data_IF_194669899877
#
_entry.id   IF_194669899877
#
_cell.length_a   1.000
_cell.length_b   1.000
_cell.length_c   1.000
_cell.angle_alpha   90.00
_cell.angle_beta   90.00
_cell.angle_gamma   90.00
#
_symmetry.space_group_name_H-M   'P 1'
#
loop_
_entity.id
_entity.type
_entity.pdbx_description
1 polymer ?
#
# COMPACT_ATOMS: atom_id res chain seq x y z
N UNK A 1 1.47 38.93 3.08
CA UNK A 1 2.01 37.77 2.92
C UNK A 1 0.83 36.44 3.88
N UNK A 2 -0.62 37.07 4.23
CA UNK A 2 -1.51 36.28 4.29
C UNK A 2 -2.00 35.09 3.46
N UNK A 3 -2.14 36.10 2.61
CA UNK A 3 -2.19 35.16 0.67
C UNK A 3 -1.39 33.98 0.58
N UNK A 4 -0.01 34.48 0.37
CA UNK A 4 0.84 33.74 0.35
C UNK A 4 0.52 32.10 1.28
N UNK A 5 0.22 32.35 2.43
CA UNK A 5 -0.05 31.19 3.45
C UNK A 5 -1.16 31.07 3.25
N UNK A 6 -2.33 30.96 2.68
CA UNK A 6 -3.68 30.71 2.88
C UNK A 6 -3.59 29.70 1.29
N UNK A 7 -2.99 30.69 0.33
CA UNK A 7 -2.58 29.77 -1.27
C UNK A 7 -1.67 28.28 -1.21
N UNK A 8 -0.59 28.53 0.09
CA UNK A 8 0.04 27.26 0.36
C UNK A 8 -0.69 26.43 1.18
N UNK A 9 -1.29 26.67 1.63
CA UNK A 9 -2.15 25.74 2.24
C UNK A 9 -2.95 24.83 1.34
N UNK A 10 -4.08 25.82 0.59
CA UNK A 10 -5.14 25.15 -0.21
C UNK A 10 -4.59 24.04 -1.52
N UNK A 11 -3.17 24.38 -1.51
CA UNK A 11 -2.00 23.91 -2.59
C UNK A 11 -2.28 22.31 -1.61
N UNK A 12 -1.84 22.47 -0.44
CA UNK A 12 -1.34 21.10 0.29
C UNK A 12 -2.45 20.47 0.75
N UNK A 13 -3.79 20.79 1.42
CA UNK A 13 -5.15 20.20 1.06
C UNK A 13 -5.42 19.31 -0.08
N UNK A 14 -4.83 20.10 -1.26
CA UNK A 14 -5.87 19.35 -2.39
C UNK A 14 -4.94 18.32 -3.16
N UNK A 15 -3.58 18.63 -2.47
CA UNK A 15 -2.77 17.50 -2.99
C UNK A 15 -2.84 16.33 -2.17
N UNK A 16 -3.00 16.48 -0.72
CA UNK A 16 -3.71 15.44 0.31
C UNK A 16 -4.82 15.31 0.06
N UNK A 17 -5.77 15.47 -0.84
CA UNK A 17 -6.80 14.84 -1.05
C UNK A 17 -6.77 14.32 -2.58
N UNK A 18 -6.18 14.52 -3.24
CA UNK A 18 -5.74 13.44 -4.23
C UNK A 18 -5.10 12.47 -4.24
N UNK A 19 -3.89 12.10 -2.82
CA UNK A 19 -3.09 11.10 -2.52
C UNK A 19 -4.09 10.35 -2.36
N UNK A 20 -5.06 10.82 -1.54
CA UNK A 20 -6.37 9.76 -0.42
C UNK A 20 -7.26 8.65 -1.70
N UNK A 21 -7.78 10.14 -2.53
CA UNK A 21 -8.57 9.55 -3.70
C UNK A 21 -8.08 8.22 -4.54
N UNK A 22 -6.89 8.78 -4.98
CA UNK A 22 -5.84 8.10 -6.09
C UNK A 22 -5.33 6.53 -5.42
N UNK A 23 -5.60 6.66 -4.14
CA UNK A 23 -5.12 5.81 -3.21
C UNK A 23 -6.54 4.11 -2.74
N UNK A 24 -7.41 5.62 -2.87
CA UNK A 24 -8.88 4.12 -2.68
C UNK A 24 -9.28 4.03 -3.75
N UNK A 25 -9.35 4.49 -4.60
CA UNK A 25 -9.83 4.14 -6.04
C UNK A 25 -8.63 2.62 -6.65
N UNK A 26 -7.27 2.55 -5.99
CA UNK A 26 -6.56 1.87 -6.77
C UNK A 26 -6.58 0.99 -5.93
N UNK A 27 -7.09 0.98 -4.06
CA UNK A 27 -6.89 -0.06 -3.65
C UNK A 27 -8.39 -1.12 -3.97
N UNK A 28 -9.13 -0.37 -4.32
CA UNK A 28 -10.86 -0.46 -4.86
C UNK A 28 -10.37 -1.85 -5.72
N UNK A 29 -9.86 -1.11 -7.09
CA UNK A 29 -9.77 -1.73 -8.33
C UNK A 29 -8.79 -2.77 -8.15
N UNK A 30 -7.58 -2.38 -7.42
CA UNK A 30 -6.73 -3.78 -7.52
C UNK A 30 -7.02 -4.61 -6.66
N UNK A 31 -7.95 -4.66 -5.08
CA UNK A 31 -8.26 -5.71 -4.28
C UNK A 31 -9.52 -5.54 -3.70
N UNK A 32 -10.62 -4.62 -4.31
CA UNK A 32 -11.77 -4.93 -4.47
C UNK A 32 -12.39 -4.06 -2.27
N UNK A 33 -11.07 -3.61 -1.80
CA UNK A 33 -11.15 -3.16 -0.41
C UNK A 33 -10.98 -1.66 -0.58
N UNK A 34 -12.03 -0.94 -0.06
CA UNK A 34 -12.75 0.42 -0.04
C UNK A 34 -12.06 0.69 1.82
N UNK A 35 -10.75 1.59 1.07
CA UNK A 35 -10.14 2.17 2.54
C UNK A 35 -10.58 3.38 3.39
N UNK A 36 -11.75 3.65 2.48
CA UNK A 36 -12.03 4.84 3.07
C UNK A 36 -11.50 5.69 3.64
N UNK A 37 -10.39 6.30 3.04
CA UNK A 37 -9.10 7.20 3.13
C UNK A 37 -9.43 8.82 3.23
N UNK A 38 -10.45 9.25 2.39
CA UNK A 38 -10.88 10.17 2.28
C UNK A 38 -12.42 10.52 3.40
N UNK A 39 -13.40 9.69 3.88
CA UNK A 39 -14.03 9.76 4.86
C UNK A 39 -13.62 10.32 6.44
N UNK A 40 -12.26 9.89 6.63
CA UNK A 40 -11.52 9.58 7.84
C UNK A 40 -11.78 11.23 8.76
N UNK A 41 -12.08 11.38 9.01
CA UNK A 41 -12.91 13.02 10.01
C UNK A 41 -11.18 12.61 11.12
N UNK A 42 -9.58 12.59 10.72
CA UNK A 42 -9.00 12.79 11.78
C UNK A 42 -7.40 12.27 11.16
N UNK A 43 -7.67 12.37 9.77
CA UNK A 43 -6.44 12.01 8.60
C UNK A 43 -6.22 10.73 8.01
N UNK A 44 -4.97 10.43 7.48
CA UNK A 44 -4.80 9.06 6.44
C UNK A 44 -4.69 8.18 7.19
N UNK A 45 -5.72 6.99 6.56
CA UNK A 45 -5.52 5.54 6.86
C UNK A 45 -4.13 4.91 7.15
N UNK A 46 -4.34 4.36 8.61
CA UNK A 46 -3.14 3.54 9.03
C UNK A 46 -2.03 2.80 7.44
N UNK A 47 -3.06 2.30 7.01
CA UNK A 47 -2.25 1.26 6.17
C UNK A 47 -1.69 2.40 5.30
N UNK A 48 -2.29 3.42 4.70
CA UNK A 48 -1.41 4.43 3.19
C UNK A 48 -0.46 5.24 4.36
N UNK A 49 -0.89 5.31 5.90
CA UNK A 49 0.85 5.89 6.36
C UNK A 49 1.77 5.39 6.55
N UNK A 50 1.55 4.30 6.59
CA UNK A 50 2.39 2.85 6.83
C UNK A 50 3.30 2.61 5.59
N UNK A 51 2.71 2.94 4.46
CA UNK A 51 2.75 2.54 3.10
C UNK A 51 4.27 4.45 2.75
N UNK A 52 3.59 5.42 3.07
CA UNK A 52 3.86 6.59 2.69
C UNK A 52 5.49 6.60 3.74
N UNK A 53 5.63 6.29 4.77
CA UNK A 53 6.98 6.21 5.55
C UNK A 53 7.76 5.16 5.53
N UNK A 54 7.04 3.82 4.47
CA UNK A 54 8.10 2.93 4.19
C UNK A 54 8.60 3.66 2.72
N UNK A 55 8.00 4.39 1.90
CA UNK A 55 8.07 5.06 0.72
C UNK A 55 9.82 5.73 1.21
N UNK A 56 9.18 7.23 2.18
CA UNK A 56 10.13 7.85 2.54
C UNK A 56 11.19 7.37 2.97
N UNK A 57 11.73 6.12 3.43
CA UNK A 57 12.42 5.74 4.48
C UNK A 57 13.58 4.96 3.03
N UNK A 58 12.77 4.23 1.87
CA UNK A 58 13.03 3.63 0.61
C UNK A 58 13.77 5.29 -0.06
N UNK A 59 13.24 6.06 -0.41
CA UNK A 59 14.23 7.43 -1.05
C UNK A 59 14.96 7.85 -0.16
N UNK A 60 15.08 7.95 1.03
CA UNK A 60 16.51 8.42 1.86
C UNK A 60 17.42 7.28 1.79
N UNK A 61 17.16 6.04 1.30
CA UNK A 61 18.20 5.43 0.98
C UNK A 61 19.00 5.86 -0.51
N UNK A 62 18.54 6.69 -1.17
CA UNK A 62 19.03 6.83 -2.37
C UNK A 62 19.85 7.93 -2.13
N UNK A 63 20.12 8.33 -1.01
CA UNK A 63 21.26 9.54 -0.97
C UNK A 63 22.03 9.17 -0.17
N UNK A 64 21.64 7.56 0.26
CA UNK A 64 22.99 7.50 1.91
C UNK A 64 23.34 6.03 1.00
N UNK A 65 24.76 6.00 0.44
CA UNK A 65 25.33 5.37 -0.47
C UNK A 65 25.95 3.96 0.89
N UNK A 66 26.50 4.09 1.75
CA UNK A 66 26.25 3.03 2.77
C UNK A 66 25.34 2.85 3.56
N UNK A 67 23.66 2.69 2.63
CA UNK A 67 22.55 1.86 3.31
C UNK A 67 22.65 0.51 3.55
N UNK A 68 23.34 -0.31 2.66
CA UNK A 68 23.72 -1.71 2.29
C UNK A 68 24.67 -2.18 3.58
N UNK A 69 25.39 -1.61 4.35
CA UNK A 69 26.43 -1.87 5.15
C UNK A 69 25.07 -1.53 6.47
N UNK A 70 24.81 -0.36 6.57
CA UNK A 70 23.44 -0.18 7.99
C UNK A 70 23.11 -1.13 7.86
N UNK A 71 21.91 -1.49 6.43
CA UNK A 71 21.13 -2.52 6.41
C UNK A 71 21.85 -3.80 6.91
N UNK A 72 22.31 -4.19 6.28
CA UNK A 72 23.22 -5.23 7.13
C UNK A 72 23.07 -5.93 8.77
N UNK A 73 23.93 -4.57 9.25
CA UNK A 73 23.80 -4.70 10.78
C UNK A 73 22.84 -3.94 11.56
N UNK A 74 21.37 -3.67 10.66
CA UNK A 74 20.27 -3.33 11.17
C UNK A 74 20.86 -2.45 12.30
N UNK A 75 21.73 -1.06 11.85
CA UNK A 75 22.12 0.04 12.89
C UNK A 75 21.42 1.32 12.47
N UNK A 76 20.72 1.69 13.61
CA UNK A 76 20.18 3.09 13.32
C UNK A 76 18.51 2.98 13.74
N UNK A 77 17.50 3.80 13.96
CA UNK A 77 16.00 3.72 14.27
C UNK A 77 15.69 3.62 12.94
N UNK A 78 16.04 4.63 12.16
CA UNK A 78 15.71 4.08 10.69
C UNK A 78 15.81 2.52 10.03
N UNK A 79 16.73 1.55 10.20
CA UNK A 79 16.32 0.58 9.62
C UNK A 79 15.56 -0.59 10.20
N UNK A 80 15.64 -0.38 11.73
CA UNK A 80 14.76 -0.73 12.25
C UNK A 80 12.79 -0.22 12.51
N UNK A 81 12.75 1.01 11.84
CA UNK A 81 11.56 1.30 10.99
C UNK A 81 10.98 0.92 10.47
N UNK A 82 12.06 0.42 9.11
CA UNK A 82 11.47 -0.15 8.04
C UNK A 82 11.28 -1.18 8.27
N UNK A 83 12.10 -2.19 8.74
CA UNK A 83 11.77 -3.92 8.84
C UNK A 83 10.53 -3.69 9.59
N UNK A 84 9.98 -3.05 11.10
CA UNK A 84 8.78 -2.63 11.33
C UNK A 84 7.76 -2.36 10.25
N UNK A 85 7.59 -1.62 9.49
CA UNK A 85 6.63 -0.97 8.38
C UNK A 85 6.44 -2.32 7.81
N UNK A 86 7.50 -3.32 7.01
CA UNK A 86 7.26 -3.97 6.22
C UNK A 86 6.36 -4.85 6.87
N UNK A 87 7.11 -5.44 7.92
CA UNK A 87 5.84 -6.59 8.94
C UNK A 87 4.84 -5.71 8.57
N UNK A 88 4.25 -4.39 8.99
CA UNK A 88 3.12 -3.90 9.17
C UNK A 88 2.00 -4.01 7.43
N UNK A 89 2.86 -4.32 6.67
CA UNK A 89 2.40 -4.14 5.36
C UNK A 89 1.83 -5.14 4.62
N UNK A 90 3.15 -6.32 4.93
CA UNK A 90 2.90 -7.75 4.58
C UNK A 90 1.72 -8.31 5.30
N UNK A 91 1.91 -8.28 6.94
CA UNK A 91 0.70 -8.34 7.40
C UNK A 91 -0.87 -8.31 6.94
N UNK A 92 -0.97 -7.01 6.58
CA UNK A 92 -2.35 -5.98 6.13
C UNK A 92 -2.13 -6.78 4.83
N UNK A 93 -1.63 -7.23 3.90
CA UNK A 93 -1.83 -7.63 2.54
C UNK A 93 -2.02 -9.19 2.57
N UNK A 94 -1.30 -9.90 3.74
CA UNK A 94 -1.71 -11.13 4.18
C UNK A 94 -2.97 -11.22 4.13
N UNK A 95 -3.69 -10.28 5.37
CA UNK A 95 -5.26 -10.46 5.56
C UNK A 95 -6.35 -10.01 4.83
N UNK A 96 -5.83 -8.88 3.36
CA UNK A 96 -6.74 -8.95 2.54
C UNK A 96 -6.68 -10.15 1.55
N UNK A 97 -5.44 -10.93 1.41
CA UNK A 97 -5.61 -11.93 0.37
C UNK A 97 -6.31 -12.93 0.99
N UNK A 98 -6.42 -13.53 2.37
CA UNK A 98 -7.11 -14.50 3.34
C UNK A 98 -8.47 -14.05 3.51
N UNK A 99 -9.21 -12.62 3.54
CA UNK A 99 -10.16 -12.65 3.60
C UNK A 99 -11.16 -12.59 1.97
N UNK A 100 -10.30 -12.57 0.98
CA UNK A 100 -10.56 -12.66 -0.59
C UNK A 100 -10.68 -13.78 -0.85
N UNK A 101 -9.70 -14.77 -0.33
CA UNK A 101 -9.76 -16.39 -0.72
C UNK A 101 -11.06 -16.87 0.00
N UNK A 102 -11.55 -16.13 1.22
CA UNK A 102 -12.88 -16.98 1.83
C UNK A 102 -13.91 -16.35 1.41
N UNK A 103 -14.00 -15.88 1.04
CA UNK A 103 -14.81 -15.16 -0.03
C UNK A 103 -15.51 -15.59 -1.15
N UNK A 104 -13.83 -16.26 -1.77
CA UNK A 104 -13.98 -17.15 -2.97
C UNK A 104 -14.78 -18.49 -2.30
N UNK A 105 -14.12 -19.51 -1.21
CA UNK A 105 -14.86 -20.56 -1.05
C UNK A 105 -16.54 -20.27 -0.63
N UNK A 106 -16.90 -19.30 -0.04
CA UNK A 106 -18.30 -18.77 0.22
C UNK A 106 -19.38 -19.11 -1.44
N UNK A 107 -18.40 -18.78 -2.18
CA UNK A 107 -19.38 -19.05 -3.78
C UNK A 107 -19.73 -17.73 -4.14
N UNK A 108 -20.10 -16.34 -3.18
CA UNK A 108 -20.18 -15.39 -3.53
C UNK A 108 -19.80 -15.12 -5.05
N UNK A 109 -20.11 -14.44 -6.05
CA UNK A 109 -19.25 -13.74 -7.31
C UNK A 109 -18.28 -13.43 -6.63
N UNK A 110 -17.10 -13.71 -7.32
CA UNK A 110 -15.75 -12.76 -7.20
C UNK A 110 -16.19 -11.50 -7.94
N UNK A 111 -15.48 -10.15 -7.15
CA UNK A 111 -15.67 -8.99 -7.58
C UNK A 111 -14.63 -8.82 -8.87
N UNK A 112 -15.08 -7.49 -9.38
CA UNK A 112 -14.14 -7.19 -10.70
C UNK A 112 -12.52 -7.19 -10.37
N UNK A 113 -12.15 -7.25 -9.44
CA UNK A 113 -10.70 -6.92 -8.23
C UNK A 113 -9.56 -7.65 -9.46
N UNK A 114 -7.96 -7.11 -9.50
CA UNK A 114 -7.36 -7.74 -9.94
C UNK A 114 -6.75 -8.61 -8.85
N UNK A 115 -7.26 -8.79 -7.87
CA UNK A 115 -6.48 -9.98 -6.91
C UNK A 115 -7.48 -11.07 -7.06
N UNK A 116 -8.49 -11.11 -7.16
CA UNK A 116 -9.58 -12.04 -7.22
C UNK A 116 -9.94 -12.52 -8.71
N UNK A 117 -9.31 -11.92 -9.97
CA UNK A 117 -8.50 -12.34 -11.15
C UNK A 117 -7.62 -13.51 -10.74
N UNK A 118 -6.05 -12.65 -10.29
CA UNK A 118 -4.85 -13.51 -10.08
C UNK A 118 -5.34 -15.02 -8.98
N UNK A 119 -6.23 -14.61 -8.09
CA UNK A 119 -6.78 -15.77 -7.63
C UNK A 119 -7.32 -17.49 -8.50
N UNK A 120 -8.04 -16.28 -9.26
CA UNK A 120 -8.90 -17.38 -10.06
C UNK A 120 -8.38 -18.16 -10.80
N UNK A 121 -6.91 -17.43 -11.75
CA UNK A 121 -6.17 -17.98 -12.57
C UNK A 121 -5.31 -19.08 -12.13
N UNK A 122 -4.56 -18.68 -10.59
CA UNK A 122 -4.14 -19.49 -10.13
C UNK A 122 -4.38 -20.94 -9.79
N UNK A 123 -5.95 -20.97 -9.36
CA UNK A 123 -6.61 -22.03 -9.19
C UNK A 123 -6.79 -22.77 -10.87
N UNK A 124 -6.99 -22.52 -11.87
CA UNK A 124 -7.48 -23.09 -13.07
C UNK A 124 -5.92 -23.08 -13.55
N UNK A 125 -5.20 -22.60 -13.22
CA UNK A 125 -3.84 -23.68 -13.73
C UNK A 125 -2.82 -24.27 -13.11
N UNK A 126 -3.43 -24.92 -11.72
CA UNK A 126 -3.19 -25.97 -10.93
C UNK A 126 -1.41 -25.41 -10.25
N UNK A 127 -1.39 -23.23 -10.43
CA UNK A 127 -0.02 -22.90 -10.05
C UNK A 127 -1.13 -22.48 -8.56
N UNK A 128 -0.25 -23.08 -7.22
CA UNK A 128 -0.47 -22.68 -5.99
C UNK A 128 0.44 -21.44 -5.97
N UNK A 129 -0.46 -20.23 -6.29
CA UNK A 129 0.23 -18.73 -6.56
C UNK A 129 0.66 -18.73 -4.76
N UNK A 130 1.51 -18.88 -4.66
CA UNK A 130 2.37 -18.24 -3.38
C UNK A 130 2.00 -17.11 -2.98
N UNK A 131 2.03 -17.00 -1.55
CA UNK A 131 1.42 -15.83 -0.87
C UNK A 131 2.45 -14.93 -1.36
N UNK A 132 3.22 -15.08 -1.09
CA UNK A 132 4.36 -14.15 -1.65
C UNK A 132 4.42 -13.03 -3.07
N UNK A 133 4.55 -13.89 -4.04
CA UNK A 133 3.94 -13.68 -5.91
C UNK A 133 2.78 -13.06 -5.26
N UNK A 134 2.06 -12.89 -4.84
CA UNK A 134 0.07 -12.23 -4.45
C UNK A 134 0.79 -11.12 -4.05
N UNK A 135 1.03 -10.63 -2.91
CA UNK A 135 1.40 -9.96 -1.91
C UNK A 135 2.86 -8.86 -3.38
N UNK A 136 3.32 -9.33 -3.92
CA UNK A 136 4.13 -8.64 -4.26
C UNK A 136 3.42 -7.61 -5.53
N UNK A 137 2.18 -8.55 -5.75
CA UNK A 137 1.85 -7.73 -7.84
C UNK A 137 0.61 -6.91 -6.66
N UNK A 138 0.33 -6.95 -5.64
CA UNK A 138 -0.63 -5.89 -4.76
C UNK A 138 -0.01 -4.62 -4.35
N UNK A 139 1.55 -4.86 -3.73
CA UNK A 139 2.31 -3.81 -3.45
C UNK A 139 2.81 -2.89 -4.83
N UNK A 140 3.09 -3.80 -5.72
CA UNK A 140 3.34 -3.20 -7.15
C UNK A 140 2.25 -2.30 -7.99
N UNK A 141 1.33 -2.71 -7.83
CA UNK A 141 0.01 -1.79 -8.33
C UNK A 141 -0.19 -1.01 -7.04
N UNK A 142 -0.57 -0.99 -5.63
CA UNK A 142 -0.09 0.09 -5.00
C UNK A 142 0.69 1.07 -5.41
N UNK A 143 1.99 0.52 -5.41
CA UNK A 143 2.93 1.79 -5.85
C UNK A 143 2.69 2.67 -7.21
N UNK A 144 2.20 1.79 -8.22
CA UNK A 144 2.16 2.35 -9.49
C UNK A 144 1.05 3.35 -9.30
N UNK A 145 -0.13 2.98 -8.78
CA UNK A 145 -1.45 4.06 -8.35
C UNK A 145 -0.72 4.99 -7.60
N UNK A 146 -0.33 5.00 -6.50
CA UNK A 146 0.28 6.20 -5.89
C UNK A 146 0.80 7.11 -6.06
N UNK A 147 1.78 6.55 -6.89
CA UNK A 147 3.27 7.84 -6.97
C UNK A 147 2.94 8.49 -8.72
N UNK A 148 1.86 8.15 -9.42
CA UNK A 148 1.94 8.84 -10.70
C UNK A 148 0.39 9.27 -10.37
#
# INVERSE_FOLDING_TARGET
MEWTLKQGKWLSTCRICFFQMTFDVTSFVALGVDIDSVGTKGGQHPFARAFDQMLEAILQRLGDPFYRIKRRFQIGARERKITLLKHTLANHAAAIINDRRRTMEDKSALGPDLLSRFIEYGKRNNVLMNNEHLKDVVMNVLLAGRDT
#
